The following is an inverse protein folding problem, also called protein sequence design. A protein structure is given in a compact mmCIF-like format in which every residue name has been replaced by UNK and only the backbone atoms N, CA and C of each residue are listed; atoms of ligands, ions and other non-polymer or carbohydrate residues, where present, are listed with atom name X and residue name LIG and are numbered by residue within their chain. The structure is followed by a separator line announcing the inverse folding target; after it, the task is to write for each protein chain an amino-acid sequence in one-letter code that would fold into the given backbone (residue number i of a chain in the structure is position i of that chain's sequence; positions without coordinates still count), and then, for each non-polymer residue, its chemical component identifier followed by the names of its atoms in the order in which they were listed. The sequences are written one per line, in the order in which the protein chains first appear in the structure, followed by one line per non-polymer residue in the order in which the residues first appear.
data_IF_509594472230
#
_entry.id   IF_509594472230
#
_cell.length_a   1.000
_cell.length_b   1.000
_cell.length_c   1.000
_cell.angle_alpha   90.00
_cell.angle_beta   90.00
_cell.angle_gamma   90.00
#
_symmetry.space_group_name_H-M   'P 1'
#
loop_
_entity.id
_entity.type
_entity.pdbx_description
1 polymer ?
#
# COMPACT_ATOMS: atom_id res chain seq x y z
N UNK A 1 29.01 -53.46 5.96
CA UNK A 1 29.87 -52.35 5.47
C UNK A 1 28.53 -51.49 5.02
N UNK A 2 27.67 -52.25 4.79
CA UNK A 2 26.28 -51.39 4.13
C UNK A 2 25.56 -50.27 4.40
N UNK A 3 25.83 -50.12 6.23
CA UNK A 3 25.05 -49.01 7.16
C UNK A 3 25.53 -47.27 6.51
N UNK A 4 26.89 -47.85 5.54
CA UNK A 4 27.55 -46.00 5.21
C UNK A 4 26.74 -45.60 3.91
N UNK A 5 26.46 -46.52 2.81
CA UNK A 5 26.02 -46.52 1.65
C UNK A 5 24.68 -45.38 1.65
N UNK A 6 23.66 -46.05 2.59
CA UNK A 6 22.35 -45.63 2.81
C UNK A 6 22.77 -43.86 3.46
N UNK A 7 23.53 -43.39 4.25
CA UNK A 7 23.65 -42.59 4.78
C UNK A 7 23.93 -40.80 4.19
N UNK A 8 25.18 -41.76 3.35
CA UNK A 8 25.71 -41.39 1.87
C UNK A 8 24.37 -41.19 0.93
N UNK A 9 23.90 -41.71 0.58
CA UNK A 9 23.08 -41.40 -0.65
C UNK A 9 21.89 -40.67 0.04
N UNK A 10 21.22 -40.61 1.24
CA UNK A 10 20.75 -39.62 1.79
C UNK A 10 20.71 -38.54 1.99
N UNK A 11 21.82 -37.99 2.65
CA UNK A 11 22.70 -36.91 2.19
C UNK A 11 22.64 -36.71 0.86
N UNK A 12 23.02 -37.28 -0.47
CA UNK A 12 22.91 -36.68 -1.89
C UNK A 12 21.89 -36.82 -2.43
N UNK A 13 20.41 -36.79 -1.71
CA UNK A 13 18.94 -37.19 -2.01
C UNK A 13 19.06 -35.94 -1.45
N UNK A 14 19.40 -35.17 0.14
CA UNK A 14 18.86 -33.78 0.25
C UNK A 14 19.53 -32.59 -0.55
N UNK A 15 21.12 -32.99 -1.05
CA UNK A 15 21.74 -31.92 -1.82
C UNK A 15 20.72 -32.17 -2.74
N UNK A 16 20.79 -32.96 -3.48
CA UNK A 16 19.61 -32.46 -5.00
C UNK A 16 18.53 -32.42 -4.68
N UNK A 17 17.77 -32.29 -3.67
CA UNK A 17 16.32 -31.23 -3.01
C UNK A 17 16.86 -30.48 -3.39
N UNK A 18 17.42 -29.42 -2.42
CA UNK A 18 18.27 -28.05 -2.39
C UNK A 18 18.36 -27.76 -3.60
N UNK A 19 19.36 -28.17 -4.57
CA UNK A 19 19.86 -27.64 -5.82
C UNK A 19 18.85 -27.78 -6.74
N UNK A 20 17.62 -28.51 -6.83
CA UNK A 20 16.62 -28.14 -7.69
C UNK A 20 15.41 -27.26 -7.18
N UNK A 21 15.07 -27.08 -5.90
CA UNK A 21 14.79 -25.69 -5.33
C UNK A 21 15.53 -23.67 -5.59
N UNK A 22 17.14 -24.36 -5.45
CA UNK A 22 17.98 -23.54 -6.31
C UNK A 22 17.43 -22.73 -7.46
N UNK A 23 17.64 -23.99 -8.24
CA UNK A 23 17.03 -23.44 -9.62
C UNK A 23 16.02 -23.40 -9.64
N UNK A 24 14.32 -23.83 -9.69
CA UNK A 24 13.46 -23.25 -9.16
C UNK A 24 13.32 -21.94 -9.01
N UNK A 25 13.64 -21.41 -7.70
CA UNK A 25 14.01 -20.20 -7.18
C UNK A 25 14.55 -19.29 -7.84
N UNK A 26 16.10 -19.45 -9.22
CA UNK A 26 16.31 -18.33 -9.92
C UNK A 26 15.42 -18.84 -11.08
N UNK A 27 14.52 -19.46 -11.56
CA UNK A 27 13.38 -19.66 -12.45
C UNK A 27 12.40 -18.64 -11.94
N UNK A 28 11.92 -18.37 -11.11
CA UNK A 28 11.32 -17.58 -10.07
C UNK A 28 11.61 -16.02 -10.55
N UNK A 29 12.74 -16.12 -10.01
CA UNK A 29 13.43 -14.26 -9.80
C UNK A 29 13.56 -13.88 -11.46
N UNK A 30 14.46 -14.92 -12.77
CA UNK A 30 14.09 -14.73 -13.78
C UNK A 30 12.62 -14.27 -14.47
N UNK A 31 11.83 -15.05 -14.41
CA UNK A 31 10.05 -14.43 -15.04
C UNK A 31 9.71 -13.64 -14.22
N UNK A 32 10.05 -13.33 -13.10
CA UNK A 32 9.49 -11.99 -12.36
C UNK A 32 10.22 -11.01 -12.98
N UNK A 33 11.53 -11.26 -12.86
CA UNK A 33 12.67 -10.37 -13.57
C UNK A 33 11.67 -9.59 -15.35
N UNK A 34 11.69 -10.73 -16.43
CA UNK A 34 10.98 -10.35 -17.12
C UNK A 34 9.39 -10.23 -17.35
N UNK A 35 8.47 -9.56 -16.48
CA UNK A 35 7.89 -9.56 -15.62
C UNK A 35 7.52 -7.73 -15.76
N UNK A 36 8.26 -7.75 -14.78
CA UNK A 36 8.66 -5.95 -14.03
C UNK A 36 9.57 -5.21 -15.41
N UNK A 37 10.59 -5.94 -16.01
CA UNK A 37 10.95 -5.26 -17.70
C UNK A 37 9.55 -4.94 -18.51
N UNK A 38 9.44 -5.87 -18.49
CA UNK A 38 7.86 -6.04 -19.29
C UNK A 38 6.98 -4.78 -19.24
N UNK A 39 6.31 -4.70 -17.65
CA UNK A 39 5.58 -3.59 -17.18
C UNK A 39 6.55 -1.98 -17.55
N UNK A 40 7.64 -2.04 -17.12
CA UNK A 40 8.44 -0.87 -17.40
C UNK A 40 8.44 -0.38 -18.93
N UNK A 41 8.71 -1.84 -19.49
CA UNK A 41 8.48 -1.32 -21.16
C UNK A 41 6.90 -0.59 -21.18
N UNK A 42 5.94 -0.86 -20.72
CA UNK A 42 4.48 -0.86 -21.27
C UNK A 42 4.25 0.31 -20.76
N UNK A 43 4.75 0.58 -19.38
CA UNK A 43 4.68 2.11 -19.02
C UNK A 43 5.35 3.39 -19.40
N UNK A 44 6.49 2.96 -20.13
CA UNK A 44 7.17 3.69 -20.96
C UNK A 44 6.48 4.13 -21.97
N UNK A 45 6.04 2.96 -22.93
CA UNK A 45 5.11 3.12 -23.98
C UNK A 45 4.05 4.35 -23.40
N UNK A 46 3.26 3.50 -22.76
CA UNK A 46 2.25 4.69 -22.09
C UNK A 46 2.31 6.16 -21.83
N UNK A 47 3.78 6.38 -21.32
CA UNK A 47 4.04 7.51 -20.85
C UNK A 47 4.10 8.03 -22.06
N UNK A 48 5.16 7.89 -23.53
CA UNK A 48 4.92 8.46 -24.57
C UNK A 48 3.86 8.60 -25.51
N UNK A 49 2.41 7.63 -25.43
CA UNK A 49 1.39 7.85 -25.60
C UNK A 49 1.14 9.26 -25.31
N UNK A 50 0.92 9.29 -23.64
CA UNK A 50 0.50 10.68 -23.27
C UNK A 50 0.74 11.75 -23.30
N UNK A 51 2.89 11.75 -23.21
CA UNK A 51 2.90 12.28 -23.64
C UNK A 51 3.07 13.53 -25.34
N UNK A 52 3.04 12.50 -26.28
CA UNK A 52 2.71 12.86 -27.63
C UNK A 52 1.28 13.14 -27.64
N UNK A 53 0.34 12.70 -27.28
CA UNK A 53 -1.17 13.04 -27.07
C UNK A 53 -1.22 14.63 -26.63
N UNK A 54 -0.94 14.76 -25.21
CA UNK A 54 -0.41 16.01 -24.53
C UNK A 54 0.20 17.33 -25.68
N UNK A 55 1.03 16.93 -26.01
CA UNK A 55 1.89 17.76 -27.35
C UNK A 55 0.89 18.16 -28.29
N UNK A 56 0.38 17.15 -29.12
CA UNK A 56 -0.86 17.12 -30.00
C UNK A 56 -1.89 18.37 -29.47
N UNK A 57 -2.21 17.81 -28.10
CA UNK A 57 -3.32 18.39 -27.70
C UNK A 57 -2.74 20.06 -27.71
N UNK A 58 -2.02 20.18 -27.23
CA UNK A 58 -1.64 21.42 -27.02
C UNK A 58 -1.42 22.63 -28.26
N UNK A 59 -0.51 22.14 -29.08
CA UNK A 59 -0.70 22.51 -30.64
C UNK A 59 -2.07 22.91 -31.36
N UNK A 60 -3.34 21.82 -30.89
CA UNK A 60 -4.31 21.92 -31.33
C UNK A 60 -5.38 22.88 -30.68
N UNK A 61 -4.84 23.26 -29.48
CA UNK A 61 -5.20 24.59 -28.44
C UNK A 61 -4.67 26.15 -28.93
N UNK A 62 -2.93 25.82 -29.19
CA UNK A 62 -2.70 27.02 -29.77
C UNK A 62 -2.89 27.05 -31.03
N UNK A 63 -3.47 26.43 -32.26
CA UNK A 63 -4.27 26.33 -33.28
C UNK A 63 -5.86 27.08 -33.00
N UNK A 64 -6.33 26.67 -31.96
CA UNK A 64 -7.30 27.32 -32.44
C UNK A 64 -7.76 28.40 -31.68
N UNK A 65 -6.89 29.24 -30.98
CA UNK A 65 -6.46 30.41 -30.71
C UNK A 65 -6.17 31.44 -32.06
N UNK A 66 -5.58 30.94 -33.00
CA UNK A 66 -5.76 31.93 -34.19
C UNK A 66 -6.85 32.16 -35.59
N UNK A 67 -7.93 31.81 -35.46
CA UNK A 67 -9.17 32.14 -36.67
C UNK A 67 -10.37 32.14 -35.39
N UNK A 68 -10.77 33.29 -35.21
CA UNK A 68 -11.83 34.16 -34.74
C UNK A 68 -12.15 35.39 -35.29
N UNK A 69 -12.46 35.46 -36.74
CA UNK A 69 -12.89 36.47 -37.52
C UNK A 69 -14.73 36.34 -38.15
N UNK A 70 -15.29 37.01 -37.56
CA UNK A 70 -16.98 36.71 -37.93
C UNK A 70 -17.41 36.55 -39.88
N UNK A 71 -18.51 35.33 -39.98
CA UNK A 71 -18.93 35.50 -41.53
C UNK A 71 -20.46 35.33 -40.92
N UNK A 72 -21.31 35.83 -42.03
CA UNK A 72 -22.64 36.31 -41.72
C UNK A 72 -22.91 35.44 -42.67
N UNK A 73 -24.77 34.75 -42.44
CA UNK A 73 -25.76 34.62 -43.18
C UNK A 73 -25.06 32.79 -43.98
N UNK A 74 -26.82 32.26 -44.54
CA UNK A 74 -28.02 32.22 -44.00
C UNK A 74 -29.56 31.28 -44.17
N UNK A 75 -30.32 31.13 -44.17
CA UNK A 75 -31.00 30.59 -44.73
C UNK A 75 -31.84 28.70 -44.02
N UNK A 76 -33.01 28.93 -43.95
CA UNK A 76 -33.42 27.64 -43.63
C UNK A 76 -35.08 27.08 -43.34
N UNK A 77 -35.57 27.88 -44.27
CA UNK A 77 -37.13 27.60 -44.17
C UNK A 77 -37.44 26.28 -44.51
N UNK A 78 -38.47 25.90 -43.85
CA UNK A 78 -40.25 25.51 -44.59
C UNK A 78 -41.62 25.70 -43.64
N UNK A 79 -42.06 26.30 -44.48
CA UNK A 79 -43.64 26.63 -43.82
C UNK A 79 -44.31 25.13 -44.90
N UNK A 80 -45.93 24.92 -44.52
CA UNK A 80 -46.51 26.08 -45.18
C UNK A 80 -48.08 25.10 -44.25
N UNK A 81 -49.40 25.64 -44.66
CA UNK A 81 -50.77 25.19 -44.59
C UNK A 81 -51.13 26.38 -43.41
N UNK A 82 -52.00 27.38 -43.98
CA UNK A 82 -53.09 27.33 -44.84
C UNK A 82 -54.57 26.93 -44.45
N UNK A 83 -55.21 27.76 -43.85
CA UNK A 83 -56.99 28.03 -44.49
C UNK A 83 -57.58 29.26 -44.33
N UNK A 84 -58.38 30.01 -45.29
CA UNK A 84 -59.38 30.66 -46.01
C UNK A 84 -60.26 30.53 -44.65
N UNK A 85 -61.18 31.81 -44.35
CA UNK A 85 -62.73 32.29 -45.00
C UNK A 85 -62.62 33.78 -45.09
N UNK A 86 -63.49 34.39 -45.49
CA UNK A 86 -64.30 35.75 -45.55
C UNK A 86 -65.43 35.30 -47.28
N UNK A 87 -66.01 36.29 -47.02
CA UNK A 87 -66.66 37.75 -46.64
C UNK A 87 -68.25 37.75 -45.51
N UNK A 88 -68.79 38.46 -45.54
CA UNK A 88 -69.56 39.46 -45.76
C UNK A 88 -70.28 40.66 -45.06
N UNK A 89 -71.00 41.87 -45.38
CA UNK A 89 -71.44 42.71 -44.50
C UNK A 89 -72.94 42.86 -45.62
N UNK A 90 -73.70 42.88 -45.13
CA UNK A 90 -74.63 44.16 -45.70
C UNK A 90 -75.68 45.02 -44.76
N UNK A 91 -76.48 46.32 -45.52
CA UNK A 91 -77.44 46.95 -45.42
C UNK A 91 -79.06 46.51 -44.44
N UNK A 92 -79.42 47.36 -43.98
CA UNK A 92 -79.63 49.29 -43.97
C UNK A 92 -81.13 49.12 -43.39
N UNK A 93 -81.09 50.65 -43.32
CA UNK A 93 -82.21 51.52 -42.09
C UNK A 93 -83.83 51.19 -42.15
N UNK A 94 -84.88 51.86 -41.61
CA UNK A 94 -85.62 53.32 -42.50
C UNK A 94 -85.82 54.19 -41.32
N UNK A 95 -87.22 54.65 -41.44
CA UNK A 95 -87.20 56.46 -41.08
C UNK A 95 -88.28 57.50 -40.76
N UNK A 96 -88.24 58.64 -41.04
CA UNK A 96 -89.58 59.53 -40.94
C UNK A 96 -90.45 59.85 -39.87
N UNK A 97 -90.45 61.30 -39.84
CA UNK A 97 -90.99 62.43 -40.20
C UNK A 97 -91.50 63.66 -39.09
N UNK A 98 -91.28 65.03 -40.58
CA UNK A 98 -92.00 65.55 -40.58
C UNK A 98 -93.18 66.47 -39.44
N UNK A 99 -93.08 67.78 -39.14
CA UNK A 99 -93.47 68.73 -40.19
C UNK A 99 -95.02 69.34 -39.98
N UNK A 100 -94.91 70.22 -39.40
CA UNK A 100 -96.59 71.20 -39.79
C UNK A 100 -96.72 72.94 -39.90
N UNK A 101 -97.42 73.45 -40.35
CA UNK A 101 -97.17 74.65 -41.08
C UNK A 101 -98.45 75.44 -40.34
N UNK A 102 -98.40 76.91 -40.16
CA UNK A 102 -99.78 77.68 -40.47
C UNK A 102 -100.52 77.81 -39.31
N UNK A 103 -101.20 78.53 -39.15
CA UNK A 103 -101.94 80.04 -39.95
C UNK A 103 -102.47 80.59 -39.49
N UNK A 104 -102.47 82.32 -40.12
CA UNK A 104 -103.21 83.34 -39.67
C UNK A 104 -104.96 83.64 -39.97
N UNK A 105 -105.70 83.81 -38.49
CA UNK A 105 -106.82 83.93 -39.11
C UNK A 105 -107.30 85.45 -38.46
N UNK A 106 -108.02 86.37 -39.25
CA UNK A 106 -108.71 87.83 -38.80
C UNK A 106 -109.98 87.84 -39.51
N UNK A 107 -111.21 87.73 -38.52
CA UNK A 107 -112.19 88.81 -38.80
C UNK A 107 -112.87 88.78 -37.52
N UNK A 108 -114.25 89.29 -37.13
CA UNK A 108 -115.08 89.75 -37.98
C UNK A 108 -115.52 90.90 -37.23
N UNK A 109 -115.28 92.03 -38.52
CA UNK A 109 -116.64 93.34 -38.03
C UNK A 109 -117.82 93.38 -38.87
N UNK A 110 -119.24 93.41 -38.00
CA UNK A 110 -120.19 93.77 -38.35
C UNK A 110 -120.86 95.25 -38.20
N UNK A 111 -120.99 96.06 -39.46
CA UNK A 111 -122.21 97.29 -39.61
C UNK A 111 -123.02 97.40 -38.23
N UNK A 112 -123.21 98.67 -39.03
CA UNK A 112 -124.53 99.68 -38.50
C UNK A 112 -125.39 99.97 -37.12
N UNK A 113 -125.52 101.08 -37.39
CA UNK A 113 -125.24 102.05 -37.50
C UNK A 113 -125.49 103.32 -36.67
N UNK A 114 -125.29 104.51 -37.12
CA UNK A 114 -125.73 105.96 -36.40
C UNK A 114 -125.15 106.39 -35.39
N UNK A 115 -125.65 108.07 -35.11
CA UNK A 115 -125.61 108.29 -33.84
C UNK A 115 -123.56 108.94 -33.57
N UNK A 116 -123.61 109.75 -34.82
CA UNK A 116 -122.23 111.00 -34.59
C UNK A 116 -122.54 112.00 -33.24
N UNK A 117 -120.76 111.96 -32.49
CA UNK A 117 -120.47 112.71 -32.09
C UNK A 117 -119.74 112.51 -30.13
N UNK A 118 -119.48 111.03 -29.78
CA UNK A 118 -119.21 111.04 -28.53
C UNK A 118 -117.63 109.85 -28.91
N UNK A 119 -117.93 108.96 -30.04
CA UNK A 119 -116.54 107.87 -30.14
C UNK A 119 -115.35 108.51 -29.99
N UNK A 120 -115.07 110.03 -30.17
CA UNK A 120 -113.53 110.45 -30.43
C UNK A 120 -112.92 110.11 -29.40
N UNK A 121 -112.98 110.24 -27.85
CA UNK A 121 -112.34 110.19 -26.85
C UNK A 121 -112.14 108.70 -26.65
N UNK A 122 -112.78 107.74 -26.92
CA UNK A 122 -112.32 106.30 -26.45
C UNK A 122 -111.61 106.00 -27.83
N UNK A 123 -111.66 106.32 -29.32
CA UNK A 123 -110.49 106.03 -30.26
C UNK A 123 -108.97 105.95 -29.75
N UNK A 124 -109.20 107.53 -28.96
CA UNK A 124 -107.36 107.87 -29.03
C UNK A 124 -106.79 107.03 -27.73
N UNK A 125 -107.87 106.77 -26.79
CA UNK A 125 -107.32 105.46 -25.76
C UNK A 125 -106.85 104.69 -25.72
N UNK A 126 -107.74 103.73 -26.76
CA UNK A 126 -107.50 102.40 -27.35
C UNK A 126 -106.55 102.44 -28.38
N UNK A 127 -106.18 103.33 -29.24
CA UNK A 127 -105.41 103.30 -29.66
C UNK A 127 -103.85 103.86 -29.46
N UNK A 128 -103.69 104.31 -27.97
CA UNK A 128 -102.78 104.87 -27.06
C UNK A 128 -101.69 103.02 -26.47
N UNK A 129 -102.98 102.56 -26.00
CA UNK A 129 -103.00 101.47 -25.14
C UNK A 129 -102.32 100.28 -26.20
N UNK A 130 -102.89 100.27 -27.40
CA UNK A 130 -101.88 99.26 -27.86
C UNK A 130 -100.70 99.58 -28.86
N UNK A 131 -100.63 101.03 -28.60
CA UNK A 131 -99.21 101.52 -29.38
C UNK A 131 -98.49 101.09 -28.49
N UNK A 132 -98.97 101.13 -26.74
CA UNK A 132 -97.59 101.09 -25.98
C UNK A 132 -97.94 99.44 -25.61
N UNK A 133 -98.67 98.53 -25.99
CA UNK A 133 -98.58 97.45 -25.98
C UNK A 133 -97.21 96.75 -27.10
N UNK A 134 -97.60 97.56 -28.33
CA UNK A 134 -96.68 97.07 -28.92
C UNK A 134 -95.12 97.54 -29.24
N UNK A 135 -95.08 98.56 -28.63
CA UNK A 135 -93.58 98.95 -28.36
C UNK A 135 -93.01 98.38 -27.47
N UNK A 136 -93.44 97.67 -25.81
CA UNK A 136 -93.33 96.89 -25.14
C UNK A 136 -93.26 95.93 -25.10
N UNK A 137 -93.73 94.67 -26.21
CA UNK A 137 -93.80 93.87 -27.00
C UNK A 137 -92.00 93.52 -27.76
N UNK A 138 -92.03 94.78 -28.69
CA UNK A 138 -91.13 94.88 -29.43
C UNK A 138 -89.76 94.96 -29.19
N UNK A 139 -89.92 95.84 -27.68
CA UNK A 139 -89.02 96.16 -27.03
C UNK A 139 -88.60 94.34 -26.33
N UNK A 140 -89.01 94.29 -25.75
CA UNK A 140 -89.05 92.97 -24.85
C UNK A 140 -88.09 91.48 -26.00
N UNK A 141 -88.60 91.40 -27.29
CA UNK A 141 -88.69 90.64 -28.46
C UNK A 141 -86.87 91.03 -28.86
N UNK A 142 -86.72 92.48 -28.69
CA UNK A 142 -84.84 92.88 -29.35
C UNK A 142 -84.66 92.71 -27.72
N UNK A 143 -84.77 92.60 -26.51
CA UNK A 143 -84.18 92.15 -25.20
C UNK A 143 -83.76 90.73 -25.75
N UNK A 144 -85.14 90.21 -25.87
CA UNK A 144 -84.65 88.56 -25.89
C UNK A 144 -83.92 88.68 -27.11
N UNK A 145 -83.94 89.01 -28.30
CA UNK A 145 -82.67 88.94 -29.28
C UNK A 145 -81.49 89.33 -28.75
N UNK A 146 -80.82 90.51 -28.06
CA UNK A 146 -79.76 90.81 -27.51
C UNK A 146 -79.59 90.11 -26.67
N UNK A 147 -80.38 88.95 -25.84
CA UNK A 147 -80.32 87.91 -25.12
C UNK A 147 -79.26 86.47 -26.12
N UNK A 148 -80.00 86.02 -26.36
CA UNK A 148 -79.63 85.43 -27.80
C UNK A 148 -78.06 85.77 -28.46
N UNK A 149 -78.26 86.82 -28.95
CA UNK A 149 -76.69 87.38 -29.48
C UNK A 149 -76.01 87.50 -28.36
N UNK A 150 -76.10 87.21 -27.13
CA UNK A 150 -75.18 87.50 -26.05
C UNK A 150 -74.53 86.01 -25.56
N UNK A 151 -75.43 85.15 -26.01
CA UNK A 151 -75.45 83.72 -25.81
C UNK A 151 -74.55 83.14 -27.27
N UNK A 152 -75.13 83.43 -27.95
CA UNK A 152 -74.03 83.21 -29.42
C UNK A 152 -72.68 83.52 -29.49
N UNK A 153 -72.28 84.74 -28.55
CA UNK A 153 -70.81 85.63 -28.50
C UNK A 153 -70.26 84.42 -27.48
N UNK A 154 -70.84 84.17 -26.09
CA UNK A 154 -70.54 83.04 -25.23
C UNK A 154 -70.03 81.60 -25.99
N UNK A 155 -70.93 81.09 -26.80
CA UNK A 155 -70.68 79.96 -27.14
C UNK A 155 -69.11 80.13 -28.54
N UNK A 156 -69.57 81.08 -29.02
CA UNK A 156 -67.97 81.29 -30.18
C UNK A 156 -66.96 81.82 -29.01
N UNK A 157 -67.05 82.29 -28.40
CA UNK A 157 -66.17 82.24 -27.91
C UNK A 157 -65.27 81.34 -26.71
N UNK A 158 -65.87 80.31 -26.62
CA UNK A 158 -66.08 78.73 -25.98
C UNK A 158 -65.25 78.20 -26.93
N UNK A 159 -66.06 78.55 -28.41
CA UNK A 159 -65.26 77.35 -29.53
C UNK A 159 -64.28 78.31 -29.70
N UNK A 160 -63.58 79.64 -29.80
CA UNK A 160 -62.64 79.78 -30.14
C UNK A 160 -61.22 79.51 -29.12
N UNK A 161 -61.85 79.35 -28.05
CA UNK A 161 -60.85 79.04 -26.89
C UNK A 161 -60.42 77.31 -26.76
N UNK A 162 -61.63 76.92 -27.05
CA UNK A 162 -61.33 75.32 -27.60
C UNK A 162 -60.50 75.27 -28.90
N UNK A 163 -60.59 75.84 -30.06
CA UNK A 163 -59.35 75.90 -31.29
C UNK A 163 -58.29 76.33 -30.86
N UNK A 164 -57.53 77.48 -30.17
CA UNK A 164 -56.53 77.55 -29.88
C UNK A 164 -55.90 77.10 -28.76
N UNK A 165 -57.12 75.89 -27.92
CA UNK A 165 -56.01 74.88 -27.18
C UNK A 165 -55.70 73.45 -27.86
N UNK A 166 -56.80 73.21 -28.94
CA UNK A 166 -56.33 72.33 -30.17
C UNK A 166 -54.87 72.37 -30.82
N UNK A 167 -55.18 73.86 -31.42
CA UNK A 167 -53.62 74.68 -31.92
C UNK A 167 -52.63 74.48 -31.39
N UNK A 168 -52.58 74.66 -29.61
CA UNK A 168 -51.90 74.40 -28.69
C UNK A 168 -51.25 72.58 -29.09
N UNK A 169 -51.98 72.15 -29.03
CA UNK A 169 -51.83 70.44 -28.87
C UNK A 169 -51.35 70.28 -30.17
N UNK A 170 -50.99 70.80 -31.41
CA UNK A 170 -50.13 70.44 -32.64
C UNK A 170 -49.58 70.74 -32.51
N UNK A 171 -48.84 72.58 -32.05
CA UNK A 171 -47.97 73.20 -31.77
C UNK A 171 -46.90 72.00 -30.80
N UNK A 172 -47.38 71.65 -29.70
CA UNK A 172 -46.23 70.86 -29.00
C UNK A 172 -46.11 69.35 -29.28
N UNK A 173 -46.77 68.83 -30.44
CA UNK A 173 -46.03 67.75 -31.42
C UNK A 173 -45.27 68.01 -32.57
N UNK A 174 -45.16 69.33 -32.59
CA UNK A 174 -44.10 69.66 -34.15
C UNK A 174 -44.64 69.83 -34.86
N UNK A 175 -45.87 70.15 -35.46
CA UNK A 175 -46.67 70.44 -36.21
C UNK A 175 -47.13 71.54 -36.89
N UNK A 176 -46.33 72.45 -37.70
CA UNK A 176 -46.23 74.14 -37.59
C UNK A 176 -47.76 74.07 -38.21
N UNK A 177 -48.40 74.63 -37.42
CA UNK A 177 -49.91 75.15 -38.06
C UNK A 177 -49.92 76.67 -36.71
N UNK A 178 -48.90 77.62 -37.27
CA UNK A 178 -49.24 78.99 -36.57
C UNK A 178 -50.20 79.85 -36.90
N UNK A 179 -51.47 79.38 -36.30
CA UNK A 179 -53.20 80.13 -36.68
C UNK A 179 -52.48 81.23 -35.53
N UNK A 180 -52.68 82.67 -35.53
CA UNK A 180 -52.53 84.21 -34.86
C UNK A 180 -53.64 83.99 -33.58
N UNK A 181 -53.29 83.92 -32.36
CA UNK A 181 -54.53 84.06 -31.30
C UNK A 181 -55.34 85.10 -31.11
N UNK A 182 -55.33 86.14 -31.82
CA UNK A 182 -55.60 87.31 -32.14
C UNK A 182 -57.29 87.39 -33.02
N UNK A 183 -57.50 86.40 -34.16
CA UNK A 183 -57.62 86.31 -35.21
C UNK A 183 -58.58 85.11 -35.42
N UNK A 184 -59.08 84.61 -34.02
CA UNK A 184 -59.83 83.45 -33.69
C UNK A 184 -61.32 83.79 -34.63
N UNK A 185 -61.84 84.64 -34.72
CA UNK A 185 -62.94 85.39 -34.69
C UNK A 185 -63.34 85.29 -36.20
N UNK A 186 -62.23 85.22 -37.16
CA UNK A 186 -61.92 85.51 -38.51
C UNK A 186 -61.73 84.07 -38.90
N UNK A 187 -61.78 82.98 -38.75
CA UNK A 187 -61.73 81.70 -39.27
C UNK A 187 -62.97 81.35 -40.15
N UNK A 188 -62.54 81.43 -41.18
CA UNK A 188 -63.56 80.29 -42.16
C UNK A 188 -64.12 78.78 -41.33
N UNK A 189 -65.11 78.65 -41.54
CA UNK A 189 -64.92 77.30 -41.29
C UNK A 189 -64.79 76.19 -41.87
N UNK A 190 -63.76 76.23 -43.18
CA UNK A 190 -63.11 75.11 -43.49
C UNK A 190 -61.60 75.15 -42.59
N UNK A 191 -61.28 76.23 -42.02
CA UNK A 191 -60.18 76.41 -41.14
C UNK A 191 -59.92 75.88 -40.06
N UNK A 192 -61.56 75.69 -39.57
CA UNK A 192 -61.99 75.39 -38.07
C UNK A 192 -61.99 73.69 -38.17
N UNK A 193 -62.86 73.15 -39.38
CA UNK A 193 -62.69 71.78 -39.93
C UNK A 193 -61.23 71.19 -40.36
N UNK A 194 -60.59 72.22 -41.02
CA UNK A 194 -59.36 71.72 -40.93
C UNK A 194 -58.39 71.35 -39.46
N UNK A 195 -58.42 72.28 -39.02
CA UNK A 195 -57.46 72.06 -37.39
C UNK A 195 -58.28 71.07 -36.75
N UNK A 196 -59.58 70.75 -36.26
CA UNK A 196 -60.17 69.69 -36.05
C UNK A 196 -59.81 68.21 -36.98
N UNK A 197 -59.83 68.44 -38.33
CA UNK A 197 -59.39 67.20 -39.21
C UNK A 197 -57.84 66.66 -38.52
N UNK A 198 -56.78 67.95 -38.60
CA UNK A 198 -55.78 67.35 -37.82
C UNK A 198 -55.36 67.10 -36.69
N UNK A 199 -55.97 67.72 -35.97
CA UNK A 199 -55.94 67.26 -33.99
C UNK A 199 -56.21 65.68 -34.09
N UNK A 200 -57.75 65.68 -35.07
CA UNK A 200 -58.36 63.91 -34.69
C UNK A 200 -56.89 62.69 -35.70
N UNK A 201 -56.21 63.59 -36.76
CA UNK A 201 -55.21 62.79 -37.80
C UNK A 201 -53.66 62.63 -36.36
N UNK A 202 -53.63 63.76 -35.61
CA UNK A 202 -52.53 63.71 -34.91
C UNK A 202 -53.02 62.73 -33.45
N UNK A 203 -54.33 62.99 -33.04
CA UNK A 203 -54.99 61.76 -32.35
C UNK A 203 -55.03 60.26 -32.18
N UNK A 204 -54.87 60.19 -33.89
CA UNK A 204 -54.83 58.68 -34.28
C UNK A 204 -53.50 58.20 -34.30
N UNK A 205 -52.65 59.48 -34.47
CA UNK A 205 -51.52 58.47 -34.74
C UNK A 205 -50.76 58.29 -33.45
N UNK A 206 -50.97 59.27 -32.41
CA UNK A 206 -50.49 58.96 -31.07
C UNK A 206 -51.27 57.63 -30.11
N UNK A 207 -52.23 57.43 -30.73
CA UNK A 207 -53.03 56.38 -30.14
C UNK A 207 -52.27 55.08 -30.91
N UNK A 208 -51.75 55.09 -32.05
CA UNK A 208 -51.45 54.08 -33.12
C UNK A 208 -49.78 53.68 -32.45
N UNK A 209 -48.97 54.98 -32.12
CA UNK A 209 -47.99 55.05 -31.21
C UNK A 209 -48.21 54.32 -30.12
N UNK A 210 -48.81 54.53 -28.96
CA UNK A 210 -48.92 54.30 -27.80
C UNK A 210 -49.74 52.57 -27.68
N UNK A 211 -50.55 52.07 -28.53
CA UNK A 211 -50.62 50.45 -28.88
C UNK A 211 -49.22 50.04 -29.23
N UNK A 212 -48.49 50.34 -29.90
CA UNK A 212 -46.87 49.75 -30.26
C UNK A 212 -45.64 50.10 -29.49
N UNK A 213 -45.96 50.69 -28.24
CA UNK A 213 -45.14 51.26 -27.28
C UNK A 213 -45.50 50.65 -26.22
N UNK A 214 -47.30 50.04 -26.06
CA UNK A 214 -47.76 49.31 -24.46
C UNK A 214 -47.17 47.96 -25.40
N UNK A 215 -47.32 47.21 -26.51
CA UNK A 215 -47.15 45.92 -27.17
C UNK A 215 -45.50 45.83 -27.03
N UNK A 216 -45.33 46.60 -27.33
CA UNK A 216 -43.26 46.79 -26.44
C UNK A 216 -43.10 46.47 -25.31
N UNK A 217 -43.47 46.94 -24.11
CA UNK A 217 -43.38 46.70 -22.72
C UNK A 217 -43.93 45.59 -22.63
N UNK A 218 -45.40 44.95 -23.32
CA UNK A 218 -45.49 43.56 -22.93
C UNK A 218 -44.16 42.47 -23.28
N UNK A 219 -43.72 42.84 -23.98
CA UNK A 219 -42.54 42.20 -24.66
C UNK A 219 -41.38 42.05 -23.53
N UNK A 220 -41.17 43.35 -23.73
CA UNK A 220 -40.26 43.60 -22.51
C UNK A 220 -40.43 42.83 -21.26
N UNK A 221 -41.32 42.87 -20.55
CA UNK A 221 -41.79 42.34 -19.65
C UNK A 221 -41.54 40.71 -19.46
N UNK A 222 -42.27 40.36 -20.86
CA UNK A 222 -41.81 39.02 -21.22
C UNK A 222 -40.67 38.23 -20.61
N UNK A 223 -39.42 39.14 -21.84
CA UNK A 223 -38.29 39.10 -22.33
C UNK A 223 -37.74 39.37 -20.08
N UNK A 224 -38.09 39.94 -19.39
CA UNK A 224 -37.37 40.07 -18.27
C UNK A 224 -37.76 39.07 -17.56
N UNK A 225 -38.95 38.50 -17.95
CA UNK A 225 -39.36 37.42 -16.71
C UNK A 225 -38.66 36.14 -17.03
N UNK A 226 -38.03 35.76 -18.54
CA UNK A 226 -37.33 34.77 -19.43
C UNK A 226 -36.12 34.95 -18.49
N UNK A 227 -35.40 36.18 -18.58
CA UNK A 227 -34.09 36.62 -18.03
C UNK A 227 -33.98 36.03 -16.79
N UNK A 228 -35.21 36.45 -15.33
CA UNK A 228 -35.38 36.61 -14.27
C UNK A 228 -35.11 34.75 -14.03
N UNK A 229 -36.00 34.30 -14.64
CA UNK A 229 -35.73 33.13 -14.69
C UNK A 229 -34.36 32.17 -15.22
N UNK A 230 -33.32 32.41 -16.10
CA UNK A 230 -32.23 32.12 -16.11
C UNK A 230 -31.10 32.59 -15.39
N UNK A 231 -31.04 33.78 -14.76
CA UNK A 231 -30.43 33.97 -13.75
C UNK A 231 -30.62 33.36 -12.63
N UNK A 232 -31.63 32.93 -12.01
CA UNK A 232 -32.14 31.74 -10.99
C UNK A 232 -31.45 30.56 -11.00
N UNK A 233 -32.13 30.20 -12.50
CA UNK A 233 -31.63 28.79 -12.91
C UNK A 233 -29.78 28.91 -12.94
N UNK A 234 -29.09 29.90 -13.21
CA UNK A 234 -27.36 29.87 -13.40
C UNK A 234 -26.99 29.76 -11.56
N UNK A 235 -27.35 31.07 -10.90
CA UNK A 235 -27.70 30.27 -9.40
C UNK A 235 -27.95 29.39 -9.00
N UNK A 236 -28.72 28.43 -9.17
CA UNK A 236 -28.81 27.69 -8.33
C UNK A 236 -28.30 26.26 -8.99
N UNK A 237 -27.38 26.39 -10.53
CA UNK A 237 -26.57 25.68 -11.02
C UNK A 237 -24.92 25.81 -10.15
N UNK A 238 -24.78 27.07 -10.11
CA UNK A 238 -23.62 27.75 -9.45
C UNK A 238 -23.35 26.99 -7.86
N UNK A 239 -24.70 27.15 -7.20
CA UNK A 239 -24.95 26.61 -5.93
C UNK A 239 -24.68 24.72 -5.91
N UNK A 240 -25.07 24.38 -6.69
CA UNK A 240 -24.73 22.76 -6.61
C UNK A 240 -23.20 22.45 -7.42
N UNK A 241 -22.80 23.40 -8.31
CA UNK A 241 -21.12 23.42 -8.32
C UNK A 241 -20.15 23.48 -7.51
N UNK A 242 -20.73 24.24 -6.67
CA UNK A 242 -20.15 24.87 -5.22
C UNK A 242 -20.08 24.11 -4.00
N UNK A 243 -21.35 23.33 -3.45
CA UNK A 243 -21.49 22.21 -3.04
C UNK A 243 -20.92 20.74 -3.62
N UNK A 244 -21.08 20.58 -4.60
CA UNK A 244 -19.93 19.07 -5.76
C UNK A 244 -18.55 19.90 -5.37
N UNK A 245 -17.86 20.55 -5.14
CA UNK A 245 -16.58 21.30 -5.36
C UNK A 245 -16.05 20.75 -4.29
N UNK A 246 -16.97 21.77 -3.10
CA UNK A 246 -16.48 21.10 -1.55
C UNK A 246 -16.55 19.62 -1.06
N UNK A 247 -17.78 19.04 -1.62
CA UNK A 247 -17.73 17.39 -1.32
C UNK A 247 -16.33 16.82 -2.28
N UNK A 248 -15.98 17.33 -2.78
CA UNK A 248 -14.58 16.50 -3.60
C UNK A 248 -13.36 16.79 -3.07
N UNK A 249 -13.33 18.06 -2.82
CA UNK A 249 -11.86 18.77 -1.78
C UNK A 249 -12.22 17.99 -0.13
N UNK A 250 -13.79 17.60 0.14
CA UNK A 250 -13.79 17.12 1.37
C UNK A 250 -13.18 15.63 1.10
N UNK A 251 -13.36 14.73 0.16
CA UNK A 251 -12.79 13.55 -0.27
C UNK A 251 -11.53 13.33 -0.39
N UNK A 252 -11.25 14.26 -1.28
CA UNK A 252 -9.92 14.54 -1.33
C UNK A 252 -8.70 14.92 -0.62
N UNK A 253 -9.27 15.43 0.67
CA UNK A 253 -8.81 15.60 1.80
C UNK A 253 -9.00 14.89 2.99
N UNK A 254 -9.65 13.83 3.04
CA UNK A 254 -9.83 12.42 4.01
C UNK A 254 -8.94 11.43 2.90
N UNK A 255 -8.91 11.28 1.82
CA UNK A 255 -8.25 10.39 1.32
C UNK A 255 -6.60 10.57 1.04
N UNK A 256 -6.05 11.95 1.16
CA UNK A 256 -4.70 12.26 1.95
C UNK A 256 -4.29 11.92 3.16
N UNK A 257 -5.42 12.15 3.58
CA UNK A 257 -5.12 12.15 5.65
C UNK A 257 -5.25 10.74 5.64
N UNK A 258 -5.69 9.57 5.12
CA UNK A 258 -5.76 8.38 5.60
C UNK A 258 -4.50 7.72 4.43
N UNK A 259 -4.15 8.54 3.39
CA UNK A 259 -2.66 7.62 2.80
C UNK A 259 -1.49 8.60 4.23
N UNK A 260 -1.49 9.50 4.77
CA UNK A 260 -0.81 10.27 5.66
C UNK A 260 -0.08 9.50 7.03
N UNK A 261 -1.86 8.15 7.66
CA UNK A 261 -1.61 7.73 8.23
C UNK A 261 -1.00 6.22 8.00
N UNK A 262 -1.74 6.05 7.00
CA UNK A 262 -0.82 4.74 6.26
C UNK A 262 1.21 5.15 6.39
N UNK A 263 1.10 6.04 6.01
CA UNK A 263 2.50 6.57 5.62
C UNK A 263 3.27 6.79 7.02
N UNK A 264 2.55 7.23 7.71
CA UNK A 264 3.17 7.20 8.99
C UNK A 264 3.61 5.84 10.28
N UNK A 265 2.23 5.13 10.17
CA UNK A 265 2.36 3.82 9.94
C UNK A 265 3.35 2.88 9.74
N UNK A 266 3.63 2.89 8.30
CA UNK A 266 4.59 2.05 7.83
C UNK A 266 5.56 2.94 8.11
N UNK A 267 6.18 3.78 8.46
CA UNK A 267 7.55 4.48 8.54
C UNK A 267 7.84 4.22 10.03
N UNK A 268 6.59 3.77 10.89
CA UNK A 268 6.92 3.42 12.20
C UNK A 268 7.48 1.66 12.47
N UNK A 269 6.63 0.97 11.68
CA UNK A 269 6.81 -0.19 11.56
C UNK A 269 8.32 -0.60 10.93
N UNK A 270 8.74 0.69 9.51
CA UNK A 270 9.86 0.47 9.11
C UNK A 270 11.42 0.49 10.39
N UNK A 271 10.82 1.28 11.35
CA UNK A 271 11.74 1.49 12.26
C UNK A 271 11.70 0.31 13.18
N UNK A 272 10.80 -0.01 13.68
CA UNK A 272 10.68 -1.09 14.77
C UNK A 272 11.44 -2.33 14.12
N UNK A 273 11.42 -2.55 12.58
CA UNK A 273 11.98 -3.52 12.10
C UNK A 273 13.54 -3.70 11.86
N UNK A 274 14.01 -2.32 11.57
CA UNK A 274 15.27 -1.77 11.96
C UNK A 274 15.82 -1.71 13.40
N UNK A 275 15.03 -1.55 14.41
CA UNK A 275 15.74 -1.70 15.72
C UNK A 275 15.42 -3.35 16.28
N UNK A 276 14.96 -4.22 15.81
CA UNK A 276 15.17 -5.25 15.89
C UNK A 276 16.34 -6.37 15.13
N UNK A 277 16.16 -5.82 13.92
CA UNK A 277 17.83 -5.82 13.35
C UNK A 277 18.73 -5.78 13.75
N UNK A 278 19.11 -4.28 14.27
CA UNK A 278 20.18 -4.08 15.04
C UNK A 278 20.21 -4.89 16.19
N UNK A 279 19.04 -5.03 17.15
CA UNK A 279 19.06 -6.32 18.21
C UNK A 279 19.83 -7.72 17.69
N UNK A 280 19.14 -8.16 16.75
CA UNK A 280 19.32 -9.34 15.76
C UNK A 280 21.19 -9.80 15.86
N UNK A 281 21.77 -8.36 15.09
CA UNK A 281 22.78 -7.92 14.95
C UNK A 281 23.77 -7.94 16.31
N UNK A 282 23.34 -7.36 17.95
CA UNK A 282 24.39 -7.48 19.05
C UNK A 282 23.68 -8.96 19.49
N UNK A 283 23.01 -9.05 19.07
CA UNK A 283 22.66 -10.73 20.03
C UNK A 283 23.84 -12.13 19.37
N UNK A 284 23.26 -11.75 17.51
CA UNK A 284 24.91 -12.90 16.88
C UNK A 284 25.76 -12.41 17.07
N UNK A 285 26.30 -11.32 17.27
CA UNK A 285 27.89 -10.92 17.49
C UNK A 285 27.94 -11.61 19.18
N UNK A 286 27.14 -11.66 20.11
CA UNK A 286 27.24 -11.67 21.56
C UNK A 286 27.90 -13.71 21.21
N UNK A 287 26.62 -14.54 20.38
CA UNK A 287 26.79 -15.83 20.26
C UNK A 287 28.15 -15.88 19.54
N UNK A 288 28.37 -15.48 18.45
CA UNK A 288 29.81 -15.73 18.07
C UNK A 288 30.61 -15.62 18.86
N UNK A 289 31.19 -14.80 19.54
CA UNK A 289 31.89 -14.80 20.85
C UNK A 289 31.88 -15.90 21.90
N UNK A 290 30.76 -16.47 21.98
CA UNK A 290 30.45 -17.40 22.67
C UNK A 290 30.69 -18.72 22.34
N UNK A 291 30.56 -18.73 21.31
CA UNK A 291 30.77 -20.08 20.31
C UNK A 291 32.58 -20.24 20.43
N UNK A 292 32.89 -19.21 20.16
CA UNK A 292 34.39 -19.10 20.15
C UNK A 292 35.10 -19.37 21.23
N UNK A 293 34.85 -19.08 22.31
CA UNK A 293 35.07 -19.18 23.91
C UNK A 293 35.11 -20.45 23.86
N UNK A 294 33.59 -21.32 23.50
CA UNK A 294 33.38 -22.84 24.23
C UNK A 294 34.36 -24.09 22.54
N UNK A 295 34.23 -23.46 21.24
CA UNK A 295 35.12 -24.00 20.49
C UNK A 295 36.49 -23.93 20.63
N UNK A 296 37.42 -22.83 21.46
CA UNK A 296 38.80 -22.91 22.49
C UNK A 296 38.83 -23.85 23.61
N UNK A 297 38.14 -23.95 24.83
CA UNK A 297 37.65 -24.74 25.45
C UNK A 297 37.78 -26.00 25.15
N UNK A 298 37.33 -26.57 24.17
CA UNK A 298 36.53 -27.82 23.42
C UNK A 298 38.50 -28.13 23.02
N UNK A 299 38.89 -27.53 22.57
CA UNK A 299 40.22 -27.76 21.95
C UNK A 299 41.51 -27.62 22.45
N UNK A 300 41.36 -26.87 23.67
CA UNK A 300 42.13 -26.97 24.92
C UNK A 300 41.48 -28.32 25.95
N UNK A 301 40.27 -28.82 25.99
CA UNK A 301 40.41 -30.53 26.62
C UNK A 301 40.39 -31.21 25.74
N UNK A 302 40.31 -31.06 24.47
CA UNK A 302 40.80 -32.20 23.69
C UNK A 302 42.39 -32.42 23.12
N UNK A 303 43.38 -30.93 23.69
CA UNK A 303 44.55 -31.44 23.48
C UNK A 303 45.47 -32.18 25.11
N UNK A 304 44.71 -31.72 26.28
CA UNK A 304 45.12 -31.87 27.52
C UNK A 304 44.69 -33.42 27.28
N UNK A 305 43.56 -33.81 27.07
CA UNK A 305 43.12 -35.03 27.23
C UNK A 305 43.86 -36.22 25.91
N UNK A 306 44.29 -35.73 24.53
CA UNK A 306 45.27 -36.37 23.81
C UNK A 306 46.68 -36.32 24.61
N UNK A 307 47.23 -35.51 25.39
CA UNK A 307 48.12 -35.51 26.43
C UNK A 307 48.55 -36.27 27.16
N UNK A 308 47.54 -36.46 27.76
CA UNK A 308 47.00 -37.63 29.19
C UNK A 308 46.93 -38.85 28.59
N UNK A 309 46.07 -39.12 27.26
CA UNK A 309 46.09 -40.57 26.84
C UNK A 309 47.70 -40.98 26.02
N UNK A 310 48.37 -40.17 25.90
CA UNK A 310 49.87 -40.43 25.23
C UNK A 310 51.05 -40.88 26.31
N UNK A 311 50.79 -40.22 27.85
CA UNK A 311 51.70 -40.12 29.08
C UNK A 311 51.05 -41.53 29.20
N UNK A 312 49.84 -41.66 29.70
CA UNK A 312 49.19 -43.17 29.66
C UNK A 312 50.17 -44.33 29.29
N UNK A 313 49.66 -44.32 27.63
CA UNK A 313 50.00 -45.10 26.59
C UNK A 313 51.99 -45.24 26.84
N UNK A 314 52.83 -44.32 27.43
CA UNK A 314 53.81 -43.89 27.73
C UNK A 314 54.54 -44.95 28.33
N UNK A 315 53.66 -44.97 29.38
CA UNK A 315 53.91 -45.49 30.81
C UNK A 315 53.28 -46.95 30.97
N UNK A 316 52.57 -47.28 30.12
CA UNK A 316 51.89 -49.04 29.92
C UNK A 316 53.47 -49.72 29.05
N UNK A 317 53.95 -48.79 28.00
CA UNK A 317 55.17 -49.48 27.01
C UNK A 317 55.96 -49.51 28.48
N UNK A 318 56.46 -48.60 29.34
CA UNK A 318 57.51 -48.76 30.18
C UNK A 318 57.29 -50.02 31.48
N UNK A 319 56.21 -50.36 31.66
CA UNK A 319 55.35 -51.33 32.18
C UNK A 319 55.97 -52.68 31.55
N UNK A 320 55.76 -52.39 30.59
CA UNK A 320 55.76 -53.88 29.79
C UNK A 320 57.26 -54.31 29.73
N UNK A 321 58.11 -53.36 29.03
CA UNK A 321 59.25 -53.59 29.42
C UNK A 321 60.22 -53.94 30.27
N UNK A 322 59.61 -53.21 31.84
CA UNK A 322 60.00 -54.07 32.77
C UNK A 322 59.08 -55.27 33.07
N UNK A 323 58.18 -55.06 32.61
CA UNK A 323 57.78 -56.94 33.30
C UNK A 323 57.75 -58.05 32.16
N UNK A 324 58.68 -57.85 30.88
CA UNK A 324 59.06 -58.36 30.25
C UNK A 324 60.79 -59.11 30.32
N UNK A 325 61.64 -57.90 30.55
CA UNK A 325 62.67 -57.92 31.63
C UNK A 325 62.49 -58.79 32.72
N UNK A 326 61.80 -58.83 33.74
CA UNK A 326 61.47 -59.54 34.51
C UNK A 326 61.23 -60.67 34.39
N UNK A 327 60.63 -60.94 32.88
CA UNK A 327 60.28 -62.49 32.66
C UNK A 327 61.23 -63.45 32.00
N UNK A 328 62.07 -62.24 31.54
CA UNK A 328 63.34 -63.21 31.03
C UNK A 328 64.43 -63.05 31.80
N UNK A 329 64.54 -62.39 33.12
CA UNK A 329 65.81 -62.65 34.50
C UNK A 329 64.77 -64.19 35.20
N UNK A 330 63.79 -63.98 35.33
CA UNK A 330 62.67 -65.12 36.02
C UNK A 330 63.16 -66.66 34.72
N UNK A 331 63.33 -66.54 33.91
CA UNK A 331 63.49 -67.57 33.00
C UNK A 331 64.94 -68.13 33.18
N UNK A 332 66.01 -66.86 33.20
CA UNK A 332 67.45 -66.97 33.02
C UNK A 332 67.79 -67.71 34.44
N UNK A 333 67.01 -67.17 35.55
CA UNK A 333 67.29 -67.71 36.92
C UNK A 333 67.13 -69.25 37.04
N UNK A 334 65.94 -69.41 36.38
CA UNK A 334 65.45 -70.82 36.39
C UNK A 334 66.67 -71.99 35.51
N UNK A 335 66.55 -71.59 34.63
CA UNK A 335 67.64 -72.37 33.36
C UNK A 335 69.38 -72.25 34.48
N UNK A 336 69.59 -71.77 34.96
CA UNK A 336 70.87 -71.61 36.36
C UNK A 336 70.29 -72.49 37.31
N UNK A 337 69.47 -72.73 37.68
CA UNK A 337 68.75 -73.50 39.28
C UNK A 337 68.53 -75.11 38.70
N UNK A 338 68.55 -74.82 37.12
CA UNK A 338 68.13 -76.58 36.46
C UNK A 338 69.84 -77.14 36.41
N UNK A 339 70.59 -76.16 36.11
CA UNK A 339 72.27 -76.64 36.25
C UNK A 339 72.24 -76.85 37.43
N UNK A 340 72.01 -76.15 38.02
CA UNK A 340 72.99 -75.77 39.35
C UNK A 340 72.34 -77.52 39.87
N UNK A 341 70.85 -77.79 39.85
CA UNK A 341 70.11 -79.03 40.43
C UNK A 341 71.31 -80.35 39.62
N UNK A 342 71.06 -80.42 38.47
CA UNK A 342 71.85 -81.38 37.62
C UNK A 342 73.42 -81.67 37.97
N UNK A 343 74.12 -80.82 38.31
CA UNK A 343 75.45 -80.55 39.19
C UNK A 343 75.62 -80.67 40.02
N UNK A 344 74.84 -80.63 41.04
CA UNK A 344 74.20 -81.38 42.54
C UNK A 344 74.04 -83.05 42.01
N UNK A 345 73.17 -83.47 41.60
CA UNK A 345 72.58 -84.45 41.28
C UNK A 345 73.90 -85.13 40.84
N UNK A 346 74.66 -84.71 40.15
CA UNK A 346 76.47 -85.37 39.49
C UNK A 346 77.14 -85.74 40.83
N UNK A 347 77.33 -84.38 41.10
CA UNK A 347 78.85 -84.60 42.31
C UNK A 347 77.91 -85.48 43.83
N UNK A 348 76.48 -85.60 43.79
CA UNK A 348 75.83 -86.47 44.59
C UNK A 348 76.11 -88.47 44.71
N UNK A 349 75.62 -88.43 43.17
CA UNK A 349 76.46 -89.36 42.45
C UNK A 349 77.62 -90.00 42.47
N UNK A 350 78.43 -89.06 41.68
CA UNK A 350 80.12 -89.00 42.56
C UNK A 350 80.35 -89.47 43.97
N UNK A 351 79.76 -88.74 44.93
CA UNK A 351 80.43 -89.36 45.98
C UNK A 351 79.63 -90.53 46.81
N UNK A 352 78.54 -90.81 46.16
CA UNK A 352 77.81 -92.51 45.74
C UNK A 352 79.51 -93.58 46.03
N UNK A 353 79.62 -93.00 44.39
CA UNK A 353 80.49 -94.18 44.12
C UNK A 353 81.82 -93.89 44.77
N UNK A 354 82.34 -92.70 44.87
CA UNK A 354 83.94 -92.64 46.05
C UNK A 354 83.67 -93.33 47.75
N UNK A 355 82.15 -93.27 48.03
CA UNK A 355 82.13 -94.17 49.26
C UNK A 355 81.87 -95.83 49.11
N UNK A 356 81.32 -96.01 47.84
CA UNK A 356 81.32 -97.68 47.53
C UNK A 356 82.86 -97.96 47.34
N UNK A 357 83.89 -96.99 47.01
CA UNK A 357 84.92 -97.73 46.74
C UNK A 357 85.62 -97.77 47.63
N UNK A 358 85.75 -96.79 48.59
CA UNK A 358 85.92 -96.59 49.83
C UNK A 358 85.75 -97.84 50.88
N UNK A 359 84.43 -97.98 50.68
CA UNK A 359 83.91 -99.52 51.69
C UNK A 359 85.07 -100.57 51.24
N UNK A 360 84.67 -100.95 49.74
CA UNK A 360 85.43 -102.04 49.27
C UNK A 360 86.73 -101.86 49.28
N UNK A 361 87.63 -100.93 49.60
CA UNK A 361 89.24 -100.62 50.23
C UNK A 361 89.28 -100.77 51.37
N UNK A 362 88.46 -100.75 52.37
CA UNK A 362 88.25 -100.96 53.53
C UNK A 362 88.02 -102.84 53.59
N UNK A 363 87.34 -103.55 52.64
CA UNK A 363 86.66 -104.37 53.03
C UNK A 363 88.63 -105.28 52.42
N UNK A 364 88.84 -105.39 51.49
CA UNK A 364 90.40 -105.13 51.00
C UNK A 364 91.44 -104.95 52.19
N UNK A 365 91.45 -103.52 52.96
CA UNK A 365 92.43 -104.02 53.88
C UNK A 365 92.19 -104.61 55.11
N UNK A 366 90.89 -105.14 55.56
CA UNK A 366 90.90 -105.70 56.43
C UNK A 366 90.73 -107.76 55.93
N UNK A 367 90.74 -107.62 54.72
CA UNK A 367 91.09 -108.76 54.17
C UNK A 367 92.43 -109.39 54.16
N UNK A 368 93.15 -108.08 53.91
CA UNK A 368 94.87 -107.99 53.89
C UNK A 368 95.10 -108.40 55.15
N UNK A 369 94.66 -107.63 56.06
CA UNK A 369 94.89 -107.57 57.77
C UNK A 369 94.74 -109.09 58.08
N UNK A 370 93.54 -109.32 57.96
CA UNK A 370 93.79 -110.80 58.09
C UNK A 370 94.44 -112.02 57.51
N UNK A 371 94.65 -112.20 56.46
CA UNK A 371 95.85 -112.86 55.95
C UNK A 371 97.57 -112.41 56.40
N UNK A 372 97.44 -110.62 56.51
CA UNK A 372 98.73 -110.76 57.23
C UNK A 372 98.57 -111.49 59.13
N UNK A 373 97.65 -111.53 59.90
CA UNK A 373 97.67 -111.93 60.79
C UNK A 373 97.54 -113.62 61.20
N UNK A 374 97.30 -114.22 59.87
CA UNK A 374 97.39 -115.72 59.45
C UNK A 374 98.85 -115.82 59.12
N UNK A 375 99.75 -115.10 58.55
CA UNK A 375 101.06 -115.60 57.35
C UNK A 375 102.23 -114.94 58.98
N UNK A 376 101.53 -113.93 59.85
CA UNK A 376 102.13 -113.59 61.34
C UNK A 376 102.39 -115.31 62.11
N UNK A 377 101.06 -115.78 62.27
CA UNK A 377 100.66 -116.68 62.73
C UNK A 377 101.76 -118.28 62.77
N UNK A 378 101.56 -118.26 60.77
CA UNK A 378 102.83 -119.39 60.50
C UNK A 378 103.85 -119.44 60.51
N UNK A 379 104.16 -117.90 60.31
CA UNK A 379 105.35 -117.42 60.13
C UNK A 379 106.13 -117.94 61.88
N UNK A 380 105.01 -117.41 62.78
CA UNK A 380 105.87 -117.48 64.03
C UNK A 380 105.55 -118.95 64.78
N UNK A 381 104.90 -120.00 64.02
CA UNK A 381 104.86 -121.63 64.21
C UNK A 381 105.82 -121.89 63.60
N UNK A 382 106.65 -121.74 62.36
CA UNK A 382 107.66 -121.83 61.93
C UNK A 382 108.64 -121.45 62.66
N UNK A 383 109.12 -120.36 63.25
CA UNK A 383 109.57 -120.33 63.95
C UNK A 383 110.09 -121.35 65.57
N UNK A 384 108.97 -121.49 65.88
CA UNK A 384 108.53 -122.30 67.31
C UNK A 384 108.71 -123.89 66.70
N UNK A 385 108.87 -124.53 65.31
CA UNK A 385 108.89 -125.42 64.80
C UNK A 385 110.63 -125.59 64.26
N UNK A 386 111.31 -124.40 64.66
CA UNK A 386 112.32 -124.13 64.02
C UNK A 386 113.89 -123.99 65.04
N UNK A 387 113.05 -123.99 66.42
CA UNK A 387 113.54 -123.99 67.54
C UNK A 387 113.18 -125.01 68.35
N UNK A 388 112.43 -125.83 68.26
CA UNK A 388 112.17 -127.43 68.72
C UNK A 388 113.02 -127.85 67.35
N UNK A 389 113.33 -127.82 66.25
CA UNK A 389 114.37 -128.42 65.40
C UNK A 389 115.70 -128.11 66.34
N UNK A 390 116.05 -127.04 66.65
CA UNK A 390 117.13 -126.57 67.25
C UNK A 390 117.14 -127.05 68.68
N UNK A 391 116.24 -127.24 69.44
CA UNK A 391 116.54 -128.05 71.22
C UNK A 391 116.78 -129.38 70.20
N UNK A 392 116.25 -130.28 69.46
CA UNK A 392 116.46 -131.49 68.85
C UNK A 392 118.00 -132.07 68.22
N UNK A 393 118.42 -131.05 67.84
CA UNK A 393 120.02 -130.61 66.86
C UNK A 393 120.88 -130.99 68.04
N UNK A 394 120.47 -130.17 69.29
CA UNK A 394 121.41 -130.06 70.13
C UNK A 394 121.13 -130.86 71.19
N UNK A 395 120.33 -131.45 71.25
CA UNK A 395 119.74 -132.51 72.15
C UNK A 395 120.70 -133.79 71.46
N UNK A 396 120.55 -134.11 70.38
CA UNK A 396 121.67 -134.97 69.24
C UNK A 396 122.72 -134.85 69.26
N UNK A 397 123.34 -133.81 69.16
CA UNK A 397 124.51 -133.30 69.14
C UNK A 397 125.33 -132.82 70.52
N UNK A 398 124.29 -133.35 71.80
CA UNK A 398 124.99 -133.58 72.93
C UNK A 398 124.67 -135.31 73.25
N UNK A 399 123.64 -135.46 72.25
CA UNK A 399 123.92 -137.64 72.35
C UNK A 399 125.02 -137.77 71.81
N UNK A 400 125.44 -136.94 70.50
CA UNK A 400 126.33 -137.85 69.52
C UNK A 400 127.94 -137.02 70.47
N UNK A 401 128.18 -136.46 71.58
CA UNK A 401 128.82 -135.98 72.45
C UNK A 401 129.17 -136.88 73.26
N UNK A 402 128.01 -137.29 73.94
CA UNK A 402 128.18 -138.37 74.81
C UNK A 402 127.84 -139.79 74.51
N UNK A 403 128.22 -140.11 73.38
CA UNK A 403 128.52 -141.29 72.53
C UNK A 403 130.15 -140.97 72.38
N UNK A 404 130.50 -140.34 71.85
CA UNK A 404 131.74 -140.54 71.66
C UNK A 404 132.92 -140.06 72.68
N UNK A 405 131.80 -139.84 73.77
CA UNK A 405 132.64 -139.89 75.14
C UNK A 405 132.68 -141.45 75.79
N UNK A 406 131.69 -142.34 75.64
CA UNK A 406 131.56 -143.79 75.67
C UNK A 406 132.57 -144.19 75.05
N UNK A 407 132.47 -143.73 74.08
CA UNK A 407 134.15 -144.72 72.67
C UNK A 407 135.40 -144.21 73.77
N UNK A 408 135.72 -143.21 74.04
CA UNK A 408 136.79 -142.85 74.71
C UNK A 408 136.94 -143.35 75.71
N UNK A 409 135.79 -143.76 76.88
CA UNK A 409 135.69 -144.43 77.77
C UNK A 409 136.24 -145.98 77.63
N UNK A 410 135.51 -146.32 76.90
CA UNK A 410 135.54 -147.81 76.29
C UNK A 410 137.23 -147.82 75.55
N UNK A 411 137.88 -146.94 75.06
CA UNK A 411 139.55 -147.00 74.14
C UNK A 411 140.16 -146.90 75.18
N UNK A 412 139.95 -146.32 76.79
CA UNK A 412 141.07 -146.45 77.81
C UNK A 412 140.96 -146.92 78.72
N UNK A 413 139.48 -148.01 78.79
CA UNK A 413 139.25 -149.31 79.28
C UNK A 413 140.26 -150.27 78.60
N UNK A 414 140.63 -150.21 77.58
CA UNK A 414 141.43 -151.74 76.62
C UNK A 414 142.61 -151.19 76.40
N UNK A 415 143.33 -150.55 77.14
CA UNK A 415 144.38 -149.63 77.31
C UNK A 415 145.49 -150.13 78.92
N UNK A 416 144.73 -151.03 79.40
CA UNK A 416 145.70 -151.95 80.92
C UNK A 416 145.24 -153.36 80.98
#
# INVERSE_FOLDING_TARGET
KECGRGRVGQQQARFLAVWRSVVDLRRLCHSVKTAADRDLWQLRAEFSRLSSSLLFSCDSVCSSLRTSAPHNKPCGLPHPSSKHVLPSPDSSPPPLSSSILGVFTMAEIKEEEEQRMEVKLLCDSEVHQRMEVLTHSLQEDMEKEMDRLRDTERTLQAVAQAVVRLSRVLSSSGWTLAVPSDSVLSLDLSSLLSVLSQTESVLQCRHKELQGAELSVRRLREENTSLQLHLKQLEDQNQHLDVYKQQELAHTLDTLNRGNEVSTSLRLQVKEVQNREEEVKRENKRLRKERDLLEGRNQELETETHRRVEAELLENVQLSERETHQKMEVLRLKAVLEREQLDRQRAEGEALDVRVALEKCREEVLHLSSSETLLRQEVENGRNALEKMSVLNSSLVSDKRNLNQQLLQNSDRSRR
#
